data_IF_007541466558
#
_entry.id   IF_007541466558
#
_cell.length_a   1.000
_cell.length_b   1.000
_cell.length_c   1.000
_cell.angle_alpha   90.00
_cell.angle_beta   90.00
_cell.angle_gamma   90.00
#
_symmetry.space_group_name_H-M   'P 1'
#
loop_
_entity.id
_entity.type
_entity.pdbx_description
1 polymer ?
#
# COMPACT_ATOMS: atom_id res chain seq x y z
N UNK A 1 -8.66 2.96 -16.68
CA UNK A 1 -7.31 2.39 -16.48
C UNK A 1 -7.85 1.72 -14.94
N UNK A 2 -6.65 0.67 -14.74
CA UNK A 2 -7.18 -0.24 -13.69
C UNK A 2 -6.12 0.56 -12.62
N UNK A 3 -6.89 1.14 -11.47
CA UNK A 3 -5.87 0.85 -10.25
C UNK A 3 -6.28 -0.26 -9.33
N UNK A 4 -4.61 0.02 -8.87
CA UNK A 4 -4.99 -1.56 -7.91
C UNK A 4 -4.10 -0.95 -6.30
N UNK A 5 -5.08 -0.55 -5.23
CA UNK A 5 -4.67 -0.01 -3.97
C UNK A 5 -4.05 -1.18 -2.99
N UNK A 6 -2.43 -0.61 -2.86
CA UNK A 6 -2.06 -1.82 -1.79
C UNK A 6 -1.69 -1.27 -0.28
N UNK A 7 -1.90 -2.18 0.79
CA UNK A 7 -1.95 -1.02 2.19
C UNK A 7 -1.36 -2.72 2.71
N UNK A 8 0.09 -2.42 2.95
CA UNK A 8 1.15 -3.31 3.13
C UNK A 8 0.74 -4.23 4.07
N UNK A 9 1.22 -4.86 4.47
CA UNK A 9 0.99 -5.64 5.82
C UNK A 9 1.93 -5.39 7.11
N UNK A 10 1.29 -5.09 8.39
CA UNK A 10 2.20 -5.20 9.20
C UNK A 10 2.96 -6.30 9.79
N UNK A 11 4.41 -6.31 10.42
CA UNK A 11 4.79 -7.36 10.95
C UNK A 11 3.75 -7.98 11.62
N UNK A 12 4.72 -9.38 12.01
CA UNK A 12 3.89 -10.66 13.07
C UNK A 12 4.27 -9.83 14.47
N UNK A 13 5.33 -9.04 14.67
CA UNK A 13 5.83 -8.67 16.20
C UNK A 13 4.84 -7.60 16.39
N UNK A 14 4.51 -6.90 15.14
CA UNK A 14 3.56 -5.42 15.72
C UNK A 14 2.10 -6.10 15.82
N UNK A 15 1.50 -7.13 15.45
CA UNK A 15 0.32 -7.77 15.79
C UNK A 15 0.75 -8.67 16.63
N UNK A 16 1.93 -9.43 17.27
CA UNK A 16 2.02 -9.58 18.94
C UNK A 16 1.65 -8.58 20.04
N UNK A 17 2.07 -7.66 19.58
CA UNK A 17 2.46 -6.48 20.60
C UNK A 17 0.63 -6.36 20.89
N UNK A 18 0.02 -6.04 19.73
CA UNK A 18 -1.06 -4.91 19.80
C UNK A 18 -1.93 -6.53 20.04
N UNK A 19 -2.10 -8.10 20.16
CA UNK A 19 -2.87 -8.77 20.96
C UNK A 19 -3.59 -8.52 22.10
N UNK A 20 -2.80 -7.56 23.03
CA UNK A 20 -3.59 -7.14 23.86
C UNK A 20 -4.63 -5.95 23.87
N UNK A 21 -4.43 -5.41 22.74
CA UNK A 21 -5.29 -4.50 22.11
C UNK A 21 -5.97 -4.76 21.00
N UNK A 22 -6.41 -6.13 21.08
CA UNK A 22 -7.09 -6.59 20.18
C UNK A 22 -8.45 -5.60 19.74
N UNK A 23 -9.39 -5.71 20.69
CA UNK A 23 -10.15 -4.94 20.13
C UNK A 23 -10.42 -3.78 19.77
N UNK A 24 -9.59 -3.08 20.12
CA UNK A 24 -8.58 -1.55 19.56
C UNK A 24 -8.45 -1.58 18.13
N UNK A 25 -7.16 -2.56 17.81
CA UNK A 25 -6.93 -2.87 16.71
C UNK A 25 -7.73 -3.13 15.48
N UNK A 26 -9.29 -4.29 15.62
CA UNK A 26 -9.50 -4.84 15.07
C UNK A 26 -10.70 -3.39 14.42
N UNK A 27 -10.76 -2.15 15.69
CA UNK A 27 -11.32 -1.30 14.87
C UNK A 27 -10.66 -0.23 14.21
N UNK A 28 -9.61 0.50 14.99
CA UNK A 28 -8.77 1.41 14.67
C UNK A 28 -7.39 0.75 13.86
N UNK A 29 -7.86 -0.68 13.38
CA UNK A 29 -7.02 -1.27 13.20
C UNK A 29 -6.51 0.17 11.71
N UNK A 30 -5.44 0.54 11.67
CA UNK A 30 -4.60 1.49 10.90
C UNK A 30 -5.58 1.61 9.63
N UNK A 31 -6.54 2.14 9.37
CA UNK A 31 -7.41 2.10 8.14
C UNK A 31 -5.92 3.44 7.10
N UNK A 32 -6.77 2.86 5.81
CA UNK A 32 -5.75 3.21 5.13
C UNK A 32 -6.30 4.41 4.38
N UNK A 33 -6.28 5.46 5.13
CA UNK A 33 -6.92 6.66 5.01
C UNK A 33 -6.25 7.72 3.99
N UNK A 34 -5.11 6.94 3.69
CA UNK A 34 -3.81 7.66 2.69
C UNK A 34 -4.74 7.31 1.36
N UNK A 35 -4.93 5.96 1.09
CA UNK A 35 -5.01 5.34 0.17
C UNK A 35 -6.56 5.82 -0.33
N UNK A 36 -7.64 5.65 0.87
CA UNK A 36 -8.86 5.90 0.36
C UNK A 36 -9.03 7.40 -0.42
N UNK A 37 -8.43 8.20 0.22
CA UNK A 37 -8.54 9.93 0.19
C UNK A 37 -7.96 9.83 -1.55
N UNK A 38 -6.49 9.07 -1.88
CA UNK A 38 -6.17 9.23 -3.26
C UNK A 38 -7.03 8.82 -4.06
N UNK A 39 -8.00 7.57 -3.71
CA UNK A 39 -9.12 6.88 -4.96
C UNK A 39 -9.79 7.73 -4.69
N UNK A 40 -10.84 8.85 -3.70
CA UNK A 40 -11.63 9.87 -4.11
C UNK A 40 -11.10 11.02 -4.99
N UNK A 41 -10.15 10.89 -5.11
CA UNK A 41 -9.34 12.32 -6.36
C UNK A 41 -9.18 11.86 -7.11
N UNK A 42 -9.13 10.30 -7.39
CA UNK A 42 -9.09 10.04 -9.18
C UNK A 42 -10.34 9.81 -9.86
N UNK A 43 -10.28 9.95 -11.54
CA UNK A 43 -11.32 9.43 -12.06
C UNK A 43 -12.39 8.83 -11.61
N UNK A 44 -13.39 9.00 -11.44
CA UNK A 44 -14.71 8.01 -10.99
C UNK A 44 -14.95 7.47 -12.42
N UNK A 45 -14.30 7.48 -13.54
CA UNK A 45 -14.32 6.32 -14.30
C UNK A 45 -13.55 5.80 -14.63
N UNK A 46 -12.17 5.46 -13.72
CA UNK A 46 -11.00 4.28 -13.31
C UNK A 46 -11.58 3.36 -12.65
N UNK A 47 -11.25 2.13 -12.82
CA UNK A 47 -11.43 0.93 -12.33
C UNK A 47 -10.46 0.46 -10.71
N UNK A 48 -10.87 1.00 -9.64
CA UNK A 48 -10.33 1.07 -8.58
C UNK A 48 -10.77 -0.58 -7.55
N UNK A 49 -9.63 -1.28 -6.77
CA UNK A 49 -9.69 -1.87 -6.09
C UNK A 49 -8.33 -1.64 -5.26
N UNK A 50 -8.86 -2.38 -3.86
CA UNK A 50 -8.03 -2.09 -2.32
C UNK A 50 -7.97 -3.58 -2.33
N UNK A 51 -6.52 -3.66 -2.06
CA UNK A 51 -6.11 -4.93 -1.11
C UNK A 51 -5.75 -4.60 0.14
N UNK A 52 -6.15 -4.76 1.50
CA UNK A 52 -5.48 -4.38 2.62
C UNK A 52 -4.70 -5.70 3.30
N UNK A 53 -3.77 -6.03 3.28
CA UNK A 53 -3.11 -7.04 3.27
C UNK A 53 -3.12 -7.63 4.85
N UNK A 54 -3.77 -6.92 5.78
CA UNK A 54 -3.60 -7.25 6.86
C UNK A 54 -4.95 -8.07 6.84
N UNK A 55 -5.72 -7.51 6.02
CA UNK A 55 -7.14 -8.90 6.12
C UNK A 55 -7.45 -9.72 4.65
N UNK A 56 -6.65 -9.60 4.15
CA UNK A 56 -6.69 -10.17 2.56
C UNK A 56 -5.01 -10.50 2.15
N UNK A 57 -4.91 -11.31 1.37
CA UNK A 57 -3.80 -11.41 0.77
C UNK A 57 -3.19 -11.18 -0.68
N UNK A 58 -2.10 -10.61 -1.02
CA UNK A 58 -2.25 -9.69 -2.56
C UNK A 58 -1.95 -10.85 -3.25
N UNK A 59 -3.06 -10.95 -4.58
CA UNK A 59 -2.48 -12.04 -5.02
C UNK A 59 -1.88 -11.65 -6.93
N UNK A 60 -0.99 -12.38 -7.60
CA UNK A 60 -0.82 -11.87 -8.56
C UNK A 60 -1.35 -11.50 -10.14
N UNK A 61 -2.76 -12.33 -9.60
CA UNK A 61 -3.41 -11.80 -10.60
C UNK A 61 -4.73 -10.62 -10.38
N UNK A 62 -4.59 -9.82 -9.00
CA UNK A 62 -4.37 -8.74 -8.18
C UNK A 62 -3.45 -7.52 -9.08
N UNK A 63 -2.25 -8.13 -9.12
CA UNK A 63 -1.18 -6.99 -9.85
C UNK A 63 -1.12 -7.21 -11.54
N UNK A 64 -1.77 -8.10 -11.80
CA UNK A 64 -1.63 -8.49 -13.49
C UNK A 64 -2.38 -7.58 -13.81
N UNK A 65 -3.96 -7.49 -13.37
CA UNK A 65 -5.20 -6.57 -13.36
C UNK A 65 -4.84 -5.03 -13.48
N UNK A 66 -4.26 -4.78 -12.65
CA UNK A 66 -3.67 -3.07 -12.65
C UNK A 66 -3.11 -3.06 -13.93
N UNK A 67 -3.22 -1.69 -14.15
CA UNK A 67 -2.25 -0.37 -15.03
C UNK A 67 -1.15 0.20 -13.81
N UNK A 68 -1.52 0.82 -12.31
CA UNK A 68 -0.60 1.33 -11.91
C UNK A 68 -1.30 0.27 -10.39
N UNK A 69 -0.42 0.64 -9.47
CA UNK A 69 -0.14 0.08 -8.02
C UNK A 69 0.02 0.93 -7.19
N UNK A 70 -0.81 1.47 -6.42
CA UNK A 70 -0.50 2.67 -5.54
C UNK A 70 -0.40 2.14 -4.11
N UNK A 71 0.78 2.54 -3.73
CA UNK A 71 1.10 2.11 -2.37
C UNK A 71 1.45 3.06 -1.22
N UNK A 72 0.53 2.99 -0.15
CA UNK A 72 0.90 3.64 1.17
C UNK A 72 1.38 3.07 2.14
N UNK A 73 2.63 3.25 2.81
CA UNK A 73 2.94 2.72 3.84
C UNK A 73 3.69 3.76 4.83
N UNK A 74 3.73 3.29 6.00
CA UNK A 74 4.69 3.19 7.30
C UNK A 74 5.69 2.39 7.48
N UNK A 75 6.52 3.28 7.98
CA UNK A 75 8.25 2.46 8.56
C UNK A 75 7.87 0.62 8.71
N UNK A 76 6.84 0.61 9.09
CA UNK A 76 7.03 -0.32 10.36
C UNK A 76 6.18 -1.71 9.04
N UNK A 77 5.98 -1.58 8.17
CA UNK A 77 5.50 -2.18 7.21
C UNK A 77 6.60 -2.37 5.66
N UNK A 78 7.73 -1.60 6.14
CA UNK A 78 8.81 -2.20 5.04
C UNK A 78 9.24 -3.24 4.61
N UNK A 79 9.17 -4.12 5.14
CA UNK A 79 9.31 -5.47 4.95
C UNK A 79 8.69 -6.27 3.83
N UNK A 80 7.10 -5.58 4.25
CA UNK A 80 6.01 -6.54 3.43
C UNK A 80 6.01 -5.59 2.13
N UNK A 81 6.46 -3.95 1.82
CA UNK A 81 6.50 -2.97 0.65
C UNK A 81 7.66 -3.52 0.08
N UNK A 82 8.81 -4.07 0.74
CA UNK A 82 10.24 -4.84 -0.45
C UNK A 82 9.84 -6.27 -0.78
N UNK A 83 8.62 -6.67 -0.46
CA UNK A 83 8.24 -7.79 -1.24
C UNK A 83 6.95 -7.49 -2.10
N UNK A 84 6.25 -6.44 -2.11
CA UNK A 84 5.12 -5.64 -3.22
C UNK A 84 6.15 -5.35 -4.04
N UNK A 85 7.44 -4.98 -4.04
CA UNK A 85 8.12 -3.98 -5.16
C UNK A 85 8.62 -4.80 -5.74
N UNK A 86 8.90 -6.03 -5.54
CA UNK A 86 9.60 -7.21 -6.01
C UNK A 86 8.53 -7.65 -7.05
N UNK A 87 7.46 -7.97 -6.39
CA UNK A 87 6.19 -8.61 -7.35
C UNK A 87 5.99 -7.96 -8.44
N UNK A 88 5.58 -6.42 -8.45
CA UNK A 88 5.17 -5.56 -9.27
C UNK A 88 6.49 -5.39 -10.25
N UNK A 89 7.54 -5.38 -10.09
CA UNK A 89 8.79 -5.36 -11.06
C UNK A 89 9.15 -6.74 -12.03
N UNK A 90 8.65 -7.90 -11.26
CA UNK A 90 8.68 -8.98 -11.71
C UNK A 90 7.52 -9.37 -12.72
N UNK A 91 6.04 -8.52 -12.50
CA UNK A 91 5.44 -8.27 -13.42
C UNK A 91 5.13 -7.37 -14.37
N UNK A 92 6.07 -6.82 -14.20
CA UNK A 92 6.45 -4.87 -15.36
C UNK A 92 4.99 -4.02 -14.79
N UNK A 93 4.51 -3.78 -13.63
CA UNK A 93 3.33 -3.28 -13.25
C UNK A 93 3.78 -1.89 -12.94
N UNK A 94 3.46 -0.89 -13.21
CA UNK A 94 4.06 0.49 -12.73
C UNK A 94 3.70 0.56 -11.28
N UNK A 95 4.53 1.76 -10.26
CA UNK A 95 3.96 1.61 -9.04
C UNK A 95 4.02 3.19 -8.77
N UNK A 96 3.40 3.59 -7.57
CA UNK A 96 3.00 4.39 -7.24
C UNK A 96 3.45 4.98 -5.80
N UNK A 97 4.23 5.37 -5.18
CA UNK A 97 4.18 5.02 -3.83
C UNK A 97 3.99 6.50 -2.55
N UNK A 98 3.43 6.21 -1.41
CA UNK A 98 3.52 7.82 -0.75
C UNK A 98 2.92 7.36 0.71
N UNK A 99 3.21 8.36 1.59
CA UNK A 99 2.90 7.90 2.90
C UNK A 99 4.55 8.52 3.46
N UNK A 100 4.56 7.88 4.76
CA UNK A 100 5.46 8.17 5.99
C UNK A 100 6.91 7.40 5.01
N UNK A 101 7.05 6.47 5.18
CA UNK A 101 8.16 5.49 4.41
C UNK A 101 8.53 6.32 3.90
N UNK A 102 8.08 6.55 2.72
CA UNK A 102 8.19 6.99 1.28
C UNK A 102 9.21 9.05 1.34
N UNK A 103 7.99 9.70 2.53
CA UNK A 103 8.46 10.82 2.15
C UNK A 103 10.00 11.03 2.80
N UNK A 104 10.24 10.20 3.83
CA UNK A 104 11.09 10.14 4.49
C UNK A 104 12.62 9.33 3.61
N UNK A 105 12.36 8.10 2.89
CA UNK A 105 12.89 7.28 2.32
C UNK A 105 12.82 7.03 0.65
N UNK A 106 12.47 7.97 0.07
CA UNK A 106 12.25 7.68 -1.53
C UNK A 106 13.62 7.25 -2.06
N UNK A 107 14.31 8.06 -1.83
CA UNK A 107 15.58 7.11 -2.48
C UNK A 107 15.90 6.05 -2.40
N UNK A 108 15.63 5.51 -1.45
CA UNK A 108 16.06 4.01 -1.17
C UNK A 108 15.08 3.41 -2.47
N UNK A 109 14.20 3.94 -2.71
CA UNK A 109 13.54 2.69 -3.73
C UNK A 109 13.25 3.27 -5.01
N UNK A 110 14.56 3.10 -5.93
CA UNK A 110 14.51 3.72 -7.49
C UNK A 110 13.20 2.72 -8.26
N UNK A 111 12.90 1.75 -7.42
CA UNK A 111 12.09 0.41 -8.73
C UNK A 111 10.90 0.92 -9.04
N UNK A 112 10.51 2.33 -8.24
CA UNK A 112 9.13 3.06 -8.01
C UNK A 112 8.96 4.55 -8.89
N UNK A 113 8.25 3.85 -9.54
CA UNK A 113 7.71 5.13 -10.91
C UNK A 113 7.53 6.40 -10.45
N UNK A 114 6.74 6.54 -9.33
CA UNK A 114 6.45 7.89 -8.99
C UNK A 114 6.08 8.38 -7.31
N UNK A 115 6.25 9.09 -6.88
CA UNK A 115 6.33 9.16 -5.31
C UNK A 115 5.36 10.55 -5.29
N UNK A 116 4.38 9.88 -4.53
CA UNK A 116 3.75 11.39 -3.61
C UNK A 116 4.12 11.47 -2.35
N UNK A 117 4.72 12.79 -1.98
CA UNK A 117 5.35 12.68 -0.88
C UNK A 117 4.55 14.14 0.05
N UNK A 118 4.90 13.56 1.24
CA UNK A 118 4.28 14.81 2.05
C UNK A 118 2.81 14.09 1.77
N UNK A 119 1.69 15.01 1.88
CA UNK A 119 0.49 15.37 1.58
C UNK A 119 -0.11 14.94 -0.08
N UNK A 120 -1.11 14.35 -0.15
CA UNK A 120 -1.34 14.15 -1.49
C UNK A 120 -2.53 14.88 -1.89
N UNK A 121 -3.01 15.91 -0.76
CA UNK A 121 -4.23 16.52 -1.19
C UNK A 121 -3.34 18.11 -1.60
#
# INVERSE_FOLDING_TARGET
MNILFVYPQYPDSFWGFKHALKFISKKAAVPPLGLITVSAMLPSTWHKKLVDMNVTALKKEDIRWADYVFLSAMYIQKESVKRIISECNELGVKMVAGGPLFTQEYESYPQIDHFILNEAE
#
